data_IF_095983801832
#
_entry.id   IF_095983801832
#
_cell.length_a   1.000
_cell.length_b   1.000
_cell.length_c   1.000
_cell.angle_alpha   90.00
_cell.angle_beta   90.00
_cell.angle_gamma   90.00
#
_symmetry.space_group_name_H-M   'P 1'
#
loop_
_entity.id
_entity.type
_entity.pdbx_description
1 polymer ?
#
# COMPACT_ATOMS: atom_id res chain seq x y z
N UNK A 1 26.92 42.92 -7.02
CA UNK A 1 27.13 41.80 -8.19
C UNK A 1 26.70 40.68 -7.10
N UNK A 2 27.19 40.60 -6.16
CA UNK A 2 27.13 38.91 -5.13
C UNK A 2 26.11 38.88 -4.99
N UNK A 3 24.59 39.58 -4.27
CA UNK A 3 23.43 39.47 -3.55
C UNK A 3 22.84 39.01 -4.68
N UNK A 4 23.05 38.86 -6.13
CA UNK A 4 22.07 38.27 -6.99
C UNK A 4 22.33 36.86 -7.34
N UNK A 5 23.65 36.83 -7.00
CA UNK A 5 24.29 35.41 -7.17
C UNK A 5 23.64 34.50 -6.31
N UNK A 6 23.43 34.93 -5.10
CA UNK A 6 23.34 33.80 -3.84
C UNK A 6 22.04 33.63 -3.82
N UNK A 7 21.03 34.17 -4.33
CA UNK A 7 19.64 33.85 -3.98
C UNK A 7 18.87 33.21 -5.89
N UNK A 8 20.13 33.42 -6.38
CA UNK A 8 19.80 32.43 -7.50
C UNK A 8 20.70 30.89 -7.65
N UNK A 9 21.20 30.49 -6.41
CA UNK A 9 21.97 29.21 -6.14
C UNK A 9 20.84 28.48 -4.61
N UNK A 10 20.07 29.65 -3.89
CA UNK A 10 18.60 29.28 -3.21
C UNK A 10 17.46 28.50 -3.56
N UNK A 11 17.36 29.04 -4.54
CA UNK A 11 16.43 28.72 -6.08
C UNK A 11 16.47 27.30 -6.42
N UNK A 12 17.72 27.15 -6.90
CA UNK A 12 18.11 26.12 -7.40
C UNK A 12 18.46 24.53 -6.11
N UNK A 13 18.17 25.00 -5.44
CA UNK A 13 17.97 23.83 -4.17
C UNK A 13 16.96 23.69 -3.49
N UNK A 14 15.95 23.96 -4.18
CA UNK A 14 14.33 23.66 -4.07
C UNK A 14 14.17 22.49 -5.21
N UNK A 15 15.31 21.63 -5.29
CA UNK A 15 14.65 20.05 -5.94
C UNK A 15 14.59 19.26 -5.22
N UNK A 16 12.58 19.80 -5.36
CA UNK A 16 11.46 18.29 -5.62
C UNK A 16 12.05 17.04 -4.78
N UNK A 17 11.96 17.42 -3.62
CA UNK A 17 11.74 16.83 -2.63
C UNK A 17 10.54 15.24 -2.68
N UNK A 18 10.41 14.26 -4.19
CA UNK A 18 9.18 14.05 -4.26
C UNK A 18 9.93 12.98 -3.16
N UNK A 19 9.41 12.43 -2.37
CA UNK A 19 9.42 11.65 -1.28
C UNK A 19 8.82 10.36 -1.61
N UNK A 20 8.98 8.81 -1.72
CA UNK A 20 8.35 7.89 -2.11
C UNK A 20 7.19 7.54 -1.55
N UNK A 21 6.29 7.18 -2.65
CA UNK A 21 4.76 7.26 -1.80
C UNK A 21 4.13 5.43 -2.27
N UNK A 22 3.84 5.15 -0.98
CA UNK A 22 3.75 3.77 -1.89
C UNK A 22 2.42 3.92 -2.53
N UNK A 23 2.29 2.48 -3.29
CA UNK A 23 1.43 2.51 -4.17
C UNK A 23 -0.12 1.66 -3.85
N UNK A 24 -0.96 2.41 -4.68
CA UNK A 24 -2.40 1.60 -4.26
C UNK A 24 -2.10 0.67 -4.32
N UNK A 25 -2.94 -0.10 -3.79
CA UNK A 25 -2.79 -1.77 -3.56
C UNK A 25 -4.07 -1.85 -4.40
N UNK A 26 -4.06 -3.29 -5.25
CA UNK A 26 -4.71 -3.82 -6.41
C UNK A 26 -5.37 -4.85 -5.40
N UNK A 27 -6.71 -5.09 -5.80
CA UNK A 27 -7.48 -5.83 -4.69
C UNK A 27 -7.82 -7.06 -6.15
N UNK A 28 -8.05 -8.21 -5.93
CA UNK A 28 -8.71 -9.05 -7.35
C UNK A 28 -9.61 -9.75 -6.75
N UNK A 29 -10.84 -10.25 -6.85
CA UNK A 29 -11.46 -11.57 -6.66
C UNK A 29 -10.83 -12.80 -6.90
N UNK A 30 -10.96 -14.01 -6.34
CA UNK A 30 -10.79 -15.65 -7.03
C UNK A 30 -11.80 -15.86 -6.75
N UNK A 31 -11.87 -16.93 -7.81
CA UNK A 31 -13.04 -18.01 -7.79
C UNK A 31 -12.72 -19.33 -7.58
N UNK A 32 -13.53 -20.26 -6.64
CA UNK A 32 -15.25 -19.89 -6.82
C UNK A 32 -15.32 -18.59 -5.61
N UNK A 33 -14.20 -18.59 -4.16
CA UNK A 33 -13.58 -17.98 -3.57
C UNK A 33 -12.58 -17.40 -2.96
N UNK A 34 -12.46 -16.30 -1.96
CA UNK A 34 -11.01 -15.62 -1.84
C UNK A 34 -10.94 -14.43 -2.78
N UNK A 35 -9.76 -13.76 -2.44
CA UNK A 35 -8.94 -12.53 -2.68
C UNK A 35 -7.75 -12.56 -2.78
N UNK A 36 -6.90 -11.57 -3.40
CA UNK A 36 -5.40 -11.04 -3.27
C UNK A 36 -5.77 -9.56 -3.58
N UNK A 37 -4.61 -9.39 -2.44
CA UNK A 37 -4.59 -7.71 -1.95
C UNK A 37 -2.76 -7.68 -2.79
N UNK A 38 -2.10 -7.02 -3.70
CA UNK A 38 -0.85 -6.83 -4.15
C UNK A 38 -0.36 -5.63 -4.35
N UNK A 39 0.72 -5.07 -5.02
CA UNK A 39 1.50 -4.40 -4.94
C UNK A 39 2.52 -5.19 -6.27
N UNK A 40 2.99 -3.72 -7.30
CA UNK A 40 4.21 -4.24 -8.01
C UNK A 40 5.46 -3.96 -6.87
N UNK A 41 6.06 -4.75 -6.95
CA UNK A 41 7.82 -4.97 -6.42
C UNK A 41 8.66 -3.84 -6.94
N UNK A 42 9.06 -2.95 -6.44
CA UNK A 42 10.16 -2.03 -6.26
C UNK A 42 11.35 -2.32 -5.91
N UNK A 43 12.49 -2.01 -6.59
CA UNK A 43 13.72 -2.15 -5.98
C UNK A 43 13.97 -1.01 -4.04
N UNK A 44 14.26 -2.27 -3.45
CA UNK A 44 14.59 -2.15 -1.63
C UNK A 44 13.07 -1.99 -1.58
N UNK A 45 12.38 -2.58 -1.55
CA UNK A 45 10.77 -3.11 -0.76
C UNK A 45 11.55 -4.55 -0.52
N UNK A 46 11.22 -4.49 0.84
CA UNK A 46 11.47 -5.83 1.83
C UNK A 46 10.57 -6.15 2.65
N UNK A 47 9.26 -5.78 2.65
CA UNK A 47 8.29 -6.19 3.21
C UNK A 47 7.06 -5.30 2.33
N UNK A 48 5.88 -6.09 2.54
CA UNK A 48 4.94 -5.23 2.40
C UNK A 48 3.53 -6.02 3.88
N UNK A 49 2.64 -5.15 4.07
CA UNK A 49 1.72 -6.11 5.59
C UNK A 49 0.43 -5.48 4.70
N UNK A 50 -0.75 -6.34 4.89
CA UNK A 50 -1.92 -5.92 4.90
C UNK A 50 -3.39 -6.27 5.94
N UNK A 51 -4.04 -5.22 6.06
CA UNK A 51 -4.46 -4.96 7.07
C UNK A 51 -6.10 -5.06 6.99
N UNK A 52 -7.04 -5.49 6.94
CA UNK A 52 -8.16 -5.04 6.58
C UNK A 52 -9.49 -5.92 7.49
N UNK A 53 -10.64 -5.45 7.28
CA UNK A 53 -12.26 -6.27 7.30
C UNK A 53 -12.96 -6.43 6.45
N UNK A 54 -14.46 -7.03 6.57
CA UNK A 54 -14.86 -7.39 5.43
C UNK A 54 -15.90 -6.28 6.19
N UNK A 55 -16.96 -5.63 5.47
CA UNK A 55 -18.10 -4.68 5.87
C UNK A 55 -17.94 -4.12 7.33
N UNK A 56 -16.97 -3.91 7.48
CA UNK A 56 -16.80 -3.07 9.11
C UNK A 56 -15.25 -1.60 8.81
N UNK A 57 -15.53 -0.82 9.22
CA UNK A 57 -14.42 0.33 8.49
C UNK A 57 -13.21 0.14 9.78
N UNK A 58 -12.37 0.66 9.32
CA UNK A 58 -11.67 0.82 9.87
C UNK A 58 -10.96 1.54 11.29
N UNK A 59 -10.52 1.39 12.38
CA UNK A 59 -10.18 2.08 13.23
C UNK A 59 -8.98 2.80 13.47
N UNK A 60 -8.46 3.68 12.84
CA UNK A 60 -6.87 4.15 12.57
C UNK A 60 -6.70 2.96 11.63
N UNK A 61 -4.78 2.21 12.68
CA UNK A 61 -4.29 1.80 12.20
C UNK A 61 -4.42 0.12 13.06
N UNK A 62 -5.42 -0.11 13.34
CA UNK A 62 -5.83 -1.57 13.69
C UNK A 62 -4.96 -2.58 12.66
N UNK A 63 -5.55 -3.87 13.48
CA UNK A 63 -4.94 -5.19 12.93
C UNK A 63 -5.94 -5.42 11.67
N UNK A 64 -7.49 -5.16 11.87
CA UNK A 64 -8.24 -5.93 11.45
C UNK A 64 -8.29 -7.14 11.50
N UNK A 65 -9.58 -8.00 10.83
CA UNK A 65 -9.74 -9.11 10.53
C UNK A 65 -8.44 -10.34 9.79
N UNK A 66 -7.80 -9.59 8.99
CA UNK A 66 -6.59 -9.86 7.84
C UNK A 66 -5.70 -9.26 8.50
N UNK A 67 -4.00 -9.63 9.32
CA UNK A 67 -3.33 -8.92 9.21
C UNK A 67 -2.10 -9.62 9.16
N UNK A 68 -1.25 -9.54 8.10
CA UNK A 68 0.16 -10.77 7.86
C UNK A 68 1.31 -9.40 7.23
N UNK A 69 2.04 -9.60 7.34
CA UNK A 69 3.55 -9.43 6.74
C UNK A 69 3.56 -10.33 5.32
N UNK A 70 4.40 -10.22 4.39
CA UNK A 70 4.76 -10.85 3.31
C UNK A 70 5.95 -10.19 3.35
N UNK A 71 6.71 -11.34 3.37
CA UNK A 71 8.33 -11.06 3.49
C UNK A 71 9.13 -11.59 2.46
N UNK A 72 8.49 -11.91 1.53
CA UNK A 72 8.75 -12.55 -0.18
C UNK A 72 7.63 -12.23 -1.18
N UNK A 73 8.24 -11.65 -2.25
CA UNK A 73 7.55 -10.94 -3.51
C UNK A 73 7.21 -12.55 -4.08
N UNK A 74 6.21 -12.66 -5.01
CA UNK A 74 5.76 -13.93 -5.91
C UNK A 74 6.37 -13.02 -7.27
N UNK A 75 6.82 -13.30 -8.25
CA UNK A 75 7.24 -12.88 -9.27
C UNK A 75 7.72 -11.42 -8.97
N UNK A 76 7.14 -10.68 -10.11
CA UNK A 76 7.00 -9.00 -9.58
C UNK A 76 6.04 -8.20 -8.77
N UNK A 77 5.71 -8.89 -7.65
CA UNK A 77 4.57 -8.78 -6.63
C UNK A 77 5.02 -8.63 -5.17
N UNK A 78 4.45 -7.97 -4.65
CA UNK A 78 4.10 -8.85 -2.99
C UNK A 78 2.56 -9.11 -3.11
N UNK A 79 2.28 -9.97 -2.60
CA UNK A 79 0.99 -10.73 -2.91
C UNK A 79 0.01 -11.06 -1.48
N UNK A 80 -0.84 -10.31 -0.86
CA UNK A 80 -1.14 -10.90 0.66
C UNK A 80 -2.82 -11.95 -0.54
N UNK A 81 -2.78 -13.30 -0.15
CA UNK A 81 -3.94 -14.12 -0.71
C UNK A 81 -4.67 -15.02 0.44
N UNK A 82 -6.01 -14.59 0.69
CA UNK A 82 -7.51 -14.94 1.52
C UNK A 82 -7.82 -15.94 0.12
N UNK A 83 -7.92 -16.89 0.74
CA UNK A 83 -8.75 -18.56 -0.09
C UNK A 83 -9.69 -18.81 0.48
N UNK A 84 -10.09 -18.38 1.70
CA UNK A 84 -10.79 -19.15 2.57
C UNK A 84 -13.03 -18.18 2.15
N UNK A 85 -12.63 -16.82 2.30
CA UNK A 85 -13.43 -15.69 1.97
C UNK A 85 -14.40 -15.92 0.96
N UNK A 86 -15.69 -16.23 0.72
CA UNK A 86 -16.69 -16.41 -0.34
C UNK A 86 -17.24 -14.52 0.01
N UNK A 87 -17.02 -14.26 -0.94
CA UNK A 87 -17.21 -12.23 -1.32
C UNK A 87 -17.93 -12.15 -1.85
N UNK A 88 -19.02 -11.84 -1.78
CA UNK A 88 -20.70 -11.46 -2.25
C UNK A 88 -20.76 -9.73 -3.00
N UNK A 89 -21.36 -9.93 -3.49
CA UNK A 89 -22.11 -8.81 -4.30
C UNK A 89 -22.37 -7.88 -3.26
N UNK A 90 -21.95 -6.74 -2.83
CA UNK A 90 -22.44 -5.71 -2.20
C UNK A 90 -21.38 -5.56 -0.61
N UNK A 91 -20.96 -6.68 -0.57
CA UNK A 91 -19.40 -6.59 0.11
C UNK A 91 -18.33 -5.44 0.13
N UNK A 92 -17.61 -5.00 1.17
CA UNK A 92 -16.79 -4.15 1.18
C UNK A 92 -15.75 -4.20 1.85
N UNK A 93 -14.52 -4.34 1.37
CA UNK A 93 -13.43 -4.73 1.92
C UNK A 93 -12.79 -2.86 2.44
N UNK A 94 -13.03 -2.88 3.83
CA UNK A 94 -11.62 -2.02 3.91
C UNK A 94 -10.32 -1.73 4.97
N UNK A 95 -9.36 -1.56 4.46
CA UNK A 95 -8.12 -1.60 4.87
C UNK A 95 -7.27 -0.39 4.69
N UNK A 96 -5.64 -1.07 5.23
CA UNK A 96 -4.84 -0.04 4.63
C UNK A 96 -3.20 -1.28 4.89
N UNK A 97 -2.30 -0.62 4.32
CA UNK A 97 -0.94 -1.91 3.70
C UNK A 97 0.11 -1.07 4.37
N UNK A 98 1.15 -1.56 4.57
CA UNK A 98 2.07 -1.31 4.55
C UNK A 98 3.32 -1.87 3.98
N UNK A 99 4.57 -0.64 3.51
CA UNK A 99 5.17 -1.24 2.77
C UNK A 99 6.69 -0.87 3.31
N UNK A 100 7.82 -1.34 3.66
CA UNK A 100 9.08 -1.01 4.40
C UNK A 100 9.67 -0.86 2.91
N UNK A 101 10.54 0.41 2.59
CA UNK A 101 11.72 0.17 1.08
C UNK A 101 12.52 0.99 2.00
N UNK A 102 13.64 0.55 1.38
CA UNK A 102 14.88 1.02 1.89
C UNK A 102 14.68 1.28 3.60
N UNK A 103 14.63 0.41 4.34
CA UNK A 103 14.24 0.72 6.23
C UNK A 103 13.50 2.10 6.05
N UNK A 104 12.76 2.12 5.45
CA UNK A 104 11.23 3.73 5.78
C UNK A 104 10.20 2.85 5.42
N UNK A 105 9.07 3.20 6.20
CA UNK A 105 7.84 2.39 6.43
C UNK A 105 7.13 3.65 5.40
N UNK A 106 6.25 3.73 4.66
CA UNK A 106 4.87 4.17 3.82
C UNK A 106 4.13 3.22 3.64
N UNK A 107 2.98 3.91 4.25
CA UNK A 107 1.40 3.24 3.91
C UNK A 107 0.57 3.95 2.82
N UNK A 108 -0.86 3.06 2.52
CA UNK A 108 -1.56 3.21 2.30
C UNK A 108 -3.21 3.42 2.88
N UNK A 109 -3.20 3.72 3.87
CA UNK A 109 -4.33 4.60 4.62
C UNK A 109 -5.66 4.39 3.44
N UNK A 110 -7.11 4.05 4.59
CA UNK A 110 -8.33 4.30 4.26
C UNK A 110 -8.78 3.85 2.80
N UNK A 111 -7.91 2.46 2.59
CA UNK A 111 -8.39 1.88 1.38
C UNK A 111 -9.77 1.15 1.70
N UNK A 112 -10.34 1.31 0.65
CA UNK A 112 -11.90 0.56 0.44
C UNK A 112 -12.12 0.24 -1.15
N UNK A 113 -12.20 -1.12 -1.22
CA UNK A 113 -12.67 -2.62 -2.25
C UNK A 113 -14.00 -2.71 -2.09
N UNK A 114 -14.88 -2.17 -3.09
CA UNK A 114 -16.31 -2.63 -3.69
C UNK A 114 -16.85 -3.99 -4.30
N UNK A 115 -16.95 -5.00 -3.67
CA UNK A 115 -17.52 -6.01 -4.62
C UNK A 115 -18.79 -6.09 -5.28
N UNK A 116 -18.73 -6.11 -6.94
CA UNK A 116 -19.82 -5.71 -7.86
C UNK A 116 -19.79 -7.10 -8.60
#
# INVERSE_FOLDING_TARGET
MHLRITLLICFLLVGLGTGYQARRAWVRRLYPKGFEVSIPHEQGITLFAFHGKLNEKMNGLEAGRWSKDITQREGGRWVFRETQTALRRGDVIYFWTYVLKNGLGYRQDNGVFYVW
#
